data_IF_705823769475
#
_entry.id   IF_705823769475
#
_cell.length_a   1.000
_cell.length_b   1.000
_cell.length_c   1.000
_cell.angle_alpha   90.00
_cell.angle_beta   90.00
_cell.angle_gamma   90.00
#
_symmetry.space_group_name_H-M   'P 1'
#
loop_
_entity.id
_entity.type
_entity.pdbx_description
1 polymer ?
#
# COMPACT_ATOMS: atom_id res chain seq x y z
N UNK A 1 -24.67 16.17 12.23
CA UNK A 1 -24.09 14.77 12.28
C UNK A 1 -22.92 15.11 14.30
N UNK A 2 -22.90 14.61 14.52
CA UNK A 2 -22.34 13.97 15.84
C UNK A 2 -21.49 13.08 15.72
N UNK A 3 -20.01 13.69 15.98
CA UNK A 3 -19.12 12.09 16.03
C UNK A 3 -18.93 11.59 16.96
N UNK A 4 -19.53 9.73 16.78
CA UNK A 4 -19.50 9.34 18.07
C UNK A 4 -18.28 8.51 18.52
N UNK A 5 -17.25 8.20 18.00
CA UNK A 5 -15.93 7.85 17.69
C UNK A 5 -15.18 8.40 16.70
N UNK A 6 -13.99 8.93 17.22
CA UNK A 6 -13.38 10.11 16.48
C UNK A 6 -12.48 9.40 15.80
N UNK A 7 -11.56 8.02 16.54
CA UNK A 7 -10.63 7.00 16.06
C UNK A 7 -11.33 5.49 16.17
N UNK A 8 -11.54 5.28 14.70
CA UNK A 8 -12.21 3.86 15.35
C UNK A 8 -11.55 2.50 14.90
N UNK A 9 -9.98 2.96 14.11
CA UNK A 9 -9.63 1.96 14.17
C UNK A 9 -8.15 2.54 13.24
N UNK A 10 -6.93 1.52 12.57
CA UNK A 10 -6.35 2.09 11.85
C UNK A 10 -6.65 1.06 10.78
N UNK A 11 -6.41 1.72 9.18
CA UNK A 11 -6.80 0.69 7.97
C UNK A 11 -5.11 0.93 7.29
N UNK A 12 -4.39 -0.75 6.91
CA UNK A 12 -3.82 -0.69 5.95
C UNK A 12 -3.82 0.21 4.52
N UNK A 13 -2.91 0.72 3.78
CA UNK A 13 -2.60 1.06 2.82
C UNK A 13 -3.83 -0.13 1.54
N UNK A 14 -3.68 -1.34 1.73
CA UNK A 14 -3.62 -2.71 0.80
C UNK A 14 -5.43 -2.11 1.35
N UNK A 15 -6.36 -2.16 2.63
CA UNK A 15 -8.07 -2.29 2.89
C UNK A 15 -8.35 -0.91 1.88
N UNK A 16 -7.57 0.40 2.03
CA UNK A 16 -7.75 1.27 1.44
C UNK A 16 -8.08 1.29 -0.15
N UNK A 17 -6.93 0.66 -0.61
CA UNK A 17 -6.81 0.35 -2.28
C UNK A 17 -8.33 -0.55 -2.55
N UNK A 18 -8.42 -1.94 -1.44
CA UNK A 18 -9.52 -2.84 -1.62
C UNK A 18 -11.06 -2.15 -1.82
N UNK A 19 -10.72 -1.57 -1.10
CA UNK A 19 -12.60 -0.52 -0.95
C UNK A 19 -12.52 0.24 -2.15
N UNK A 20 -11.50 1.30 -2.52
CA UNK A 20 -11.79 2.01 -3.40
C UNK A 20 -11.77 1.62 -4.96
N UNK A 21 -10.84 0.20 -5.10
CA UNK A 21 -11.61 -1.00 -6.13
C UNK A 21 -12.95 -1.47 -5.92
N UNK A 22 -13.61 -1.81 -4.87
CA UNK A 22 -15.03 -2.39 -4.92
C UNK A 22 -16.18 -1.49 -5.64
N UNK A 23 -15.33 -0.27 -5.03
CA UNK A 23 -16.34 1.06 -5.51
C UNK A 23 -16.71 1.68 -7.04
N UNK A 24 -15.11 1.08 -7.89
CA UNK A 24 -15.42 1.14 -9.16
C UNK A 24 -13.45 2.17 -9.53
N UNK A 25 -12.91 2.08 -8.39
CA UNK A 25 -11.57 2.75 -8.55
C UNK A 25 -10.88 1.51 -9.65
N UNK A 26 -10.33 2.57 -10.93
CA UNK A 26 -9.61 1.53 -11.93
C UNK A 26 -8.62 2.52 -12.68
N UNK A 27 -7.68 2.14 -13.52
CA UNK A 27 -7.30 3.10 -14.15
C UNK A 27 -7.53 2.79 -15.69
N UNK A 28 -8.60 2.36 -16.03
CA UNK A 28 -9.32 1.82 -16.99
C UNK A 28 -9.64 3.62 -17.34
N UNK A 29 -10.11 3.57 -18.55
CA UNK A 29 -10.93 4.83 -19.57
C UNK A 29 -12.29 5.08 -18.52
N UNK A 30 -13.01 3.82 -18.35
CA UNK A 30 -14.01 3.91 -17.61
C UNK A 30 -14.19 4.66 -15.82
N UNK A 31 -13.12 5.17 -15.58
CA UNK A 31 -13.05 5.49 -13.98
C UNK A 31 -13.61 7.08 -14.55
N UNK A 32 -14.12 7.66 -15.30
CA UNK A 32 -14.66 8.78 -15.40
C UNK A 32 -16.50 8.89 -15.08
N UNK A 33 -16.70 7.02 -14.96
CA UNK A 33 -18.51 6.65 -14.60
C UNK A 33 -18.61 6.34 -13.67
N UNK A 34 -17.60 6.26 -12.46
CA UNK A 34 -17.65 5.96 -11.37
C UNK A 34 -18.00 6.78 -10.51
N UNK A 35 -18.88 6.50 -9.79
CA UNK A 35 -18.95 7.10 -8.61
C UNK A 35 -18.30 7.67 -7.59
N UNK A 36 -17.14 8.06 -7.72
CA UNK A 36 -15.93 7.86 -7.03
C UNK A 36 -15.09 9.62 -7.26
N UNK A 37 -14.86 10.34 -5.53
CA UNK A 37 -14.44 11.77 -6.08
C UNK A 37 -13.38 12.05 -6.39
N UNK A 38 -13.02 12.95 -6.53
CA UNK A 38 -11.13 13.77 -7.73
C UNK A 38 -10.72 13.29 -6.05
N UNK A 39 -10.65 13.39 -5.26
CA UNK A 39 -9.77 13.36 -4.16
C UNK A 39 -9.50 11.35 -3.68
N UNK A 40 -10.56 10.91 -3.84
CA UNK A 40 -10.13 9.63 -4.06
C UNK A 40 -9.67 8.66 -4.80
N UNK A 41 -9.65 9.66 -5.96
CA UNK A 41 -9.01 9.05 -7.35
C UNK A 41 -7.26 9.19 -6.86
N UNK A 42 -6.89 10.68 -6.29
CA UNK A 42 -5.86 10.95 -5.82
C UNK A 42 -4.83 9.88 -5.05
N UNK A 43 -6.17 8.87 -3.98
CA UNK A 43 -5.63 8.05 -2.59
C UNK A 43 -5.25 7.12 -3.72
N UNK A 44 -6.28 6.79 -4.72
CA UNK A 44 -5.95 5.80 -5.41
C UNK A 44 -4.66 5.66 -6.29
N UNK A 45 -4.68 6.63 -7.26
CA UNK A 45 -3.39 6.44 -8.11
C UNK A 45 -2.31 6.73 -7.21
N UNK A 46 -2.13 7.50 -5.99
CA UNK A 46 -0.78 6.90 -5.36
C UNK A 46 -0.75 6.14 -4.87
N UNK A 47 -1.74 4.92 -3.94
CA UNK A 47 -1.85 3.51 -3.62
C UNK A 47 -1.04 2.19 -4.84
N UNK A 48 -1.95 2.89 -5.68
CA UNK A 48 -1.13 1.35 -6.96
C UNK A 48 -0.18 1.63 -7.54
N UNK A 49 0.90 2.97 -6.94
CA UNK A 49 2.32 2.84 -6.80
C UNK A 49 3.19 2.58 -5.85
N UNK A 50 2.17 2.17 -4.87
CA UNK A 50 2.77 0.89 -3.20
C UNK A 50 2.90 -0.04 -3.09
N UNK A 51 3.52 -1.05 -2.77
CA UNK A 51 3.23 -2.35 -2.04
C UNK A 51 2.11 -2.22 -2.02
N UNK A 52 1.15 -1.63 -1.62
CA UNK A 52 -0.52 -2.38 -1.19
C UNK A 52 -1.35 -2.77 -2.50
N UNK A 53 -0.17 -2.38 -3.97
CA UNK A 53 -0.95 -2.47 -4.99
C UNK A 53 -0.57 -4.59 -5.07
N UNK A 54 0.15 -4.39 -4.83
CA UNK A 54 0.95 -6.25 -5.01
C UNK A 54 0.46 -7.28 -3.93
N UNK A 55 0.36 -6.51 -2.74
CA UNK A 55 -0.09 -6.79 -1.50
C UNK A 55 -1.38 -7.58 -1.67
N UNK A 56 -1.91 -8.76 -0.80
CA UNK A 56 -3.57 -9.81 -0.82
C UNK A 56 -3.92 -9.61 0.69
N UNK A 57 -5.23 -10.11 0.69
CA UNK A 57 -5.55 -9.90 2.45
C UNK A 57 -4.87 -11.05 2.70
N UNK A 58 -4.80 -12.01 2.15
CA UNK A 58 -4.01 -13.85 3.02
C UNK A 58 -2.67 -13.36 3.62
N UNK A 59 -1.80 -12.61 2.40
CA UNK A 59 -0.38 -12.20 3.08
C UNK A 59 -0.37 -11.34 3.79
N UNK A 60 -0.89 -10.21 4.21
CA UNK A 60 -0.89 -9.27 5.16
C UNK A 60 -1.61 -9.95 6.38
N UNK A 61 -2.11 -10.77 6.24
CA UNK A 61 -2.79 -11.82 7.81
C UNK A 61 -1.80 -12.59 8.31
N UNK A 62 -1.53 -13.60 7.46
CA UNK A 62 -0.28 -14.14 7.51
C UNK A 62 1.12 -13.44 8.33
N UNK A 63 1.20 -12.45 7.38
CA UNK A 63 2.57 -11.46 8.06
C UNK A 63 2.17 -10.88 9.53
N UNK A 64 0.79 -10.63 9.46
CA UNK A 64 0.43 -10.18 10.93
C UNK A 64 0.25 -10.97 11.94
N UNK A 65 -0.12 -12.27 11.97
CA UNK A 65 0.01 -13.68 12.64
C UNK A 65 1.22 -13.90 13.07
N UNK A 66 2.15 -14.02 12.09
CA UNK A 66 4.14 -13.74 12.58
C UNK A 66 4.52 -12.85 12.91
N UNK A 67 4.28 -11.96 12.98
CA UNK A 67 4.87 -10.74 13.89
C UNK A 67 4.97 -10.78 15.31
N UNK A 68 3.07 -11.31 15.73
CA UNK A 68 3.15 -12.03 16.82
C UNK A 68 4.18 -11.94 17.76
N UNK A 69 4.77 -13.23 17.48
CA UNK A 69 6.48 -13.65 17.87
C UNK A 69 7.83 -12.90 18.12
N UNK A 70 7.46 -11.52 17.18
CA UNK A 70 8.70 -10.95 17.09
C UNK A 70 8.35 -9.35 17.99
N UNK A 71 7.36 -9.74 18.95
CA UNK A 71 7.28 -8.51 19.86
C UNK A 71 7.10 -7.15 19.27
N UNK A 72 6.45 -7.27 18.03
CA UNK A 72 6.41 -5.87 17.44
C UNK A 72 4.87 -5.71 17.61
N UNK A 73 5.21 -4.09 18.14
CA UNK A 73 3.78 -3.31 17.98
C UNK A 73 2.69 -3.36 16.88
N UNK A 74 1.42 -3.42 16.95
CA UNK A 74 0.40 -3.19 15.92
C UNK A 74 0.69 -2.07 15.07
N UNK A 75 0.97 -0.38 15.18
CA UNK A 75 1.43 0.32 14.62
C UNK A 75 2.50 0.02 13.88
N UNK A 76 3.60 -0.99 14.17
CA UNK A 76 5.09 -1.05 13.58
C UNK A 76 4.30 -1.88 12.56
N UNK A 77 3.52 -2.75 12.76
CA UNK A 77 3.10 -4.39 11.88
C UNK A 77 2.59 -3.09 10.96
N UNK A 78 1.74 -2.45 11.24
CA UNK A 78 0.55 -1.43 10.01
C UNK A 78 1.90 -0.76 9.05
N UNK A 79 2.68 -0.19 9.48
CA UNK A 79 3.89 0.82 9.14
C UNK A 79 4.82 -0.13 8.25
N UNK A 80 5.05 -1.23 8.74
CA UNK A 80 5.55 -2.27 7.84
C UNK A 80 4.84 -2.64 6.83
N UNK A 81 3.91 -2.94 6.53
CA UNK A 81 2.91 -3.30 5.74
C UNK A 81 2.51 -2.51 4.70
N UNK A 82 2.61 -1.17 5.39
CA UNK A 82 2.33 -0.08 4.14
C UNK A 82 3.59 0.09 3.39
N UNK A 83 4.97 0.11 3.81
CA UNK A 83 5.74 0.76 3.53
C UNK A 83 6.80 -0.51 2.86
N UNK A 84 6.53 -1.63 3.17
CA UNK A 84 7.46 -3.03 2.90
C UNK A 84 8.80 -2.64 2.28
N UNK A 85 9.50 -2.81 4.07
CA UNK A 85 10.72 -2.55 4.30
C UNK A 85 11.73 -3.62 3.53
N UNK A 86 12.55 -2.92 2.58
CA UNK A 86 13.35 -3.70 2.04
C UNK A 86 14.94 -4.40 2.68
N UNK A 87 14.97 -3.49 3.04
CA UNK A 87 16.13 -3.52 4.38
C UNK A 87 16.09 -3.23 5.69
N UNK A 88 17.41 -3.90 6.66
CA UNK A 88 17.67 -3.37 7.78
C UNK A 88 17.95 -1.22 8.05
N UNK A 89 18.23 -0.58 6.91
CA UNK A 89 18.13 0.74 7.16
C UNK A 89 16.74 1.20 7.18
N UNK A 90 16.14 0.23 6.27
CA UNK A 90 14.57 1.13 6.30
C UNK A 90 13.86 0.45 7.56
N UNK A 91 13.88 -0.58 7.36
CA UNK A 91 13.01 -1.22 8.63
C UNK A 91 13.52 -0.46 10.17
N UNK A 92 14.86 -0.22 10.85
CA UNK A 92 15.05 0.34 11.87
C UNK A 92 13.93 1.62 12.14
N UNK A 93 13.94 2.46 11.46
CA UNK A 93 13.53 3.64 11.80
C UNK A 93 11.52 3.71 11.86
N UNK A 94 11.14 2.34 11.95
CA UNK A 94 9.84 2.05 11.61
C UNK A 94 9.56 1.48 13.06
N UNK A 95 10.37 0.69 13.44
CA UNK A 95 10.31 0.65 15.01
C UNK A 95 11.03 1.36 16.19
N UNK A 96 9.74 1.39 16.67
CA UNK A 96 10.26 2.58 17.93
C UNK A 96 11.30 1.84 19.63
N UNK A 97 12.44 2.57 19.34
CA UNK A 97 13.21 2.04 20.33
C UNK A 97 13.85 0.54 20.36
N UNK A 98 13.99 0.48 19.49
CA UNK A 98 15.02 -1.32 18.80
C UNK A 98 15.99 -1.51 20.10
N UNK A 99 16.41 -0.75 20.37
CA UNK A 99 17.47 -1.03 21.50
C UNK A 99 17.11 -1.41 23.18
N UNK A 100 15.96 -0.93 23.34
CA UNK A 100 15.66 -1.20 24.60
C UNK A 100 14.70 -2.84 24.46
N UNK A 101 14.84 -3.70 23.37
CA UNK A 101 13.55 -4.06 23.31
C UNK A 101 14.07 -5.90 22.92
N UNK A 102 15.07 -5.40 22.75
CA UNK A 102 16.31 -6.87 21.70
C UNK A 102 14.98 -7.33 20.78
N UNK A 103 15.15 -6.62 19.76
CA UNK A 103 13.97 -7.25 18.71
C UNK A 103 14.81 -7.64 17.40
N UNK A 104 14.51 -8.83 17.37
CA UNK A 104 15.16 -9.60 16.10
C UNK A 104 14.45 -9.05 14.53
N UNK A 105 15.19 -8.10 14.37
CA UNK A 105 15.10 -7.32 13.36
C UNK A 105 15.40 -7.74 12.00
N UNK A 106 16.46 -9.09 11.80
CA UNK A 106 17.00 -9.69 10.74
C UNK A 106 15.84 -10.91 10.70
N UNK A 107 15.41 -11.67 11.42
CA UNK A 107 14.01 -12.18 11.09
C UNK A 107 12.93 -11.51 11.07
N UNK A 108 12.27 -10.09 11.68
CA UNK A 108 11.41 -9.48 11.25
C UNK A 108 11.49 -9.35 9.37
N UNK A 109 12.70 -8.36 8.64
CA UNK A 109 13.01 -8.49 7.17
C UNK A 109 13.18 -9.85 6.39
N UNK A 110 12.97 -11.12 6.76
CA UNK A 110 13.19 -12.72 6.62
C UNK A 110 11.54 -12.58 5.77
N UNK A 111 10.80 -12.35 6.96
CA UNK A 111 9.66 -12.77 7.09
C UNK A 111 8.45 -11.84 6.03
N UNK A 112 9.37 -10.35 5.86
CA UNK A 112 9.02 -8.99 5.16
C UNK A 112 8.76 -9.70 3.62
N UNK A 113 10.31 -10.54 3.06
CA UNK A 113 10.55 -10.88 1.97
C UNK A 113 9.92 -12.38 1.67
N UNK A 114 9.63 -12.95 3.03
CA UNK A 114 9.19 -14.12 2.23
C UNK A 114 7.55 -14.13 2.31
N UNK A 115 6.79 -13.11 3.22
CA UNK A 115 5.63 -13.82 2.96
C UNK A 115 4.59 -12.19 2.38
N UNK A 116 5.28 -11.23 1.76
CA UNK A 116 5.19 -9.66 1.39
C UNK A 116 5.55 -9.83 -0.21
N UNK A 117 4.30 -9.82 -0.80
CA UNK A 117 4.82 -9.54 -2.45
C UNK A 117 5.83 -8.38 -2.72
N UNK A 118 6.93 -8.32 -3.57
CA UNK A 118 7.90 -7.56 -3.68
C UNK A 118 6.69 -6.07 -4.27
N UNK A 119 7.40 -4.81 -4.43
CA UNK A 119 6.78 -3.61 -4.92
C UNK A 119 6.24 -3.83 -6.40
N UNK A 120 5.04 -3.44 -7.02
CA UNK A 120 5.27 -3.05 -8.52
C UNK A 120 6.18 -2.80 -9.54
N UNK A 121 7.34 -3.88 -10.06
CA UNK A 121 8.09 -3.20 -10.76
C UNK A 121 7.44 -2.56 -12.00
N UNK A 122 8.70 -1.38 -12.23
CA UNK A 122 7.63 -0.33 -13.39
C UNK A 122 7.74 -0.71 -14.93
N UNK A 123 7.74 -2.25 -14.51
CA UNK A 123 7.57 -2.97 -16.14
C UNK A 123 6.33 -2.73 -16.89
N UNK A 124 5.32 -2.87 -15.63
CA UNK A 124 4.00 -2.60 -16.47
C UNK A 124 3.25 -1.20 -16.82
N UNK A 125 4.49 0.18 -16.92
CA UNK A 125 4.18 1.25 -17.56
C UNK A 125 4.61 1.66 -18.88
N UNK A 126 4.53 0.47 -20.27
CA UNK A 126 4.59 1.11 -21.44
C UNK A 126 3.22 1.12 -22.36
N UNK A 127 2.20 0.99 -21.76
CA UNK A 127 1.39 0.80 -22.78
C UNK A 127 0.12 1.62 -22.72
N UNK A 128 0.20 2.96 -22.54
CA UNK A 128 -1.37 3.89 -22.91
C UNK A 128 -0.47 5.19 -23.24
N UNK A 129 0.78 5.82 -23.40
CA UNK A 129 0.97 7.15 -23.80
C UNK A 129 1.56 7.22 -25.05
N UNK A 130 0.40 6.60 -26.36
CA UNK A 130 1.03 6.99 -27.94
C UNK A 130 -0.99 7.20 -28.50
N UNK A 131 -1.58 8.11 -28.18
CA UNK A 131 -2.25 8.60 -29.18
C UNK A 131 -2.94 10.09 -29.18
N UNK A 132 -2.39 11.01 -28.77
CA UNK A 132 -2.33 12.10 -29.11
C UNK A 132 -1.46 13.15 -29.80
N UNK A 133 -1.43 12.94 -31.28
CA UNK A 133 -0.60 13.87 -32.11
C UNK A 133 -1.15 13.24 -33.93
N UNK A 134 -2.56 13.90 -33.83
CA UNK A 134 -2.99 14.46 -35.13
C UNK A 134 -4.20 15.74 -34.89
N UNK A 135 -3.56 16.49 -34.79
CA UNK A 135 -4.78 17.68 -35.25
C UNK A 135 -4.53 19.35 -35.14
N UNK A 136 -3.98 19.51 -36.37
CA UNK A 136 -4.11 21.46 -36.11
C UNK A 136 -2.69 22.20 -36.97
N UNK A 137 -2.76 22.33 -38.29
CA UNK A 137 -2.46 23.59 -38.78
C UNK A 137 -2.55 23.40 -40.31
N UNK A 138 -3.96 23.31 -40.88
CA UNK A 138 -3.34 24.02 -42.28
C UNK A 138 -4.45 24.89 -42.32
N UNK A 139 -4.41 26.15 -42.59
CA UNK A 139 -5.21 27.09 -42.96
C UNK A 139 -4.10 28.20 -43.47
#
# INVERSE_FOLDING_TARGET
MLTVKANAGALTNFEVLDFLNSRGASKDITRVIAPIAKSEYKVYDYLVETAAFTQTRESINRFSEKCRDFKVAKAEILNIINLRPSSIVELMPIIEKPDDREINSDGILELVQDLLPPLPTSESHKETDQEEKESGEQS
#
